data_IF_436266243598
#
_entry.id   IF_436266243598
#
_cell.length_a   1.000
_cell.length_b   1.000
_cell.length_c   1.000
_cell.angle_alpha   90.00
_cell.angle_beta   90.00
_cell.angle_gamma   90.00
#
_symmetry.space_group_name_H-M   'P 1'
#
loop_
_entity.id
_entity.type
_entity.pdbx_description
1 polymer ?
#
# COMPACT_ATOMS: atom_id res chain seq x y z
N UNK A 1 14.55 17.82 17.43
CA UNK A 1 13.13 16.57 17.14
C UNK A 1 13.45 15.38 16.35
N UNK A 2 13.89 14.18 16.90
CA UNK A 2 13.89 13.14 15.86
C UNK A 2 12.91 12.72 15.10
N UNK A 3 12.97 12.58 13.84
CA UNK A 3 12.05 12.49 12.61
C UNK A 3 12.10 10.81 12.36
N UNK A 4 11.92 10.01 12.82
CA UNK A 4 11.43 8.42 12.19
C UNK A 4 11.19 8.42 11.00
N UNK A 5 11.69 7.94 9.80
CA UNK A 5 11.09 7.65 8.48
C UNK A 5 11.37 6.49 8.36
N UNK A 6 10.11 5.30 8.47
CA UNK A 6 10.16 4.19 8.06
C UNK A 6 10.07 3.75 6.09
N UNK A 7 10.22 3.49 5.42
CA UNK A 7 10.23 2.84 3.91
C UNK A 7 9.36 1.97 3.57
N UNK A 8 8.49 1.73 2.74
CA UNK A 8 7.77 0.68 2.31
C UNK A 8 7.28 0.74 0.82
N UNK A 9 7.28 -0.82 0.72
CA UNK A 9 7.31 -1.02 -0.85
C UNK A 9 5.80 -1.45 -0.77
N UNK A 10 4.77 -0.72 -0.99
CA UNK A 10 3.21 -1.99 -1.80
C UNK A 10 3.07 -1.98 -3.09
N UNK A 11 2.65 -3.48 -3.19
CA UNK A 11 1.40 -3.82 -4.29
C UNK A 11 0.09 -3.61 -4.51
N UNK A 12 -0.29 -3.06 -5.82
CA UNK A 12 -1.51 -2.60 -5.53
C UNK A 12 -1.98 -3.39 -7.20
N UNK A 13 -3.52 -2.97 -7.52
CA UNK A 13 -4.10 -3.01 -8.56
C UNK A 13 -4.58 -2.11 -8.77
N UNK A 14 -4.36 -1.54 -10.04
CA UNK A 14 -5.44 -0.71 -10.94
C UNK A 14 -5.70 -1.04 -12.30
N UNK A 15 -6.78 -1.11 -12.68
CA UNK A 15 -7.36 -1.56 -13.85
C UNK A 15 -6.83 -3.34 -14.48
N UNK A 16 -6.89 -3.88 -13.38
CA UNK A 16 -6.77 -5.80 -13.27
C UNK A 16 -5.20 -5.61 -13.45
N UNK A 17 -4.26 -4.33 -13.67
CA UNK A 17 -2.61 -4.45 -13.34
C UNK A 17 -2.44 -4.80 -12.18
N UNK A 18 -1.51 -5.43 -11.63
CA UNK A 18 -0.70 -5.63 -10.50
C UNK A 18 0.81 -4.60 -11.34
N UNK A 19 0.98 -3.31 -10.33
CA UNK A 19 2.06 -3.20 -9.55
C UNK A 19 2.81 -2.67 -8.54
N UNK A 20 3.97 -2.99 -8.41
CA UNK A 20 4.71 -2.31 -7.08
C UNK A 20 5.05 -0.41 -7.16
N UNK A 21 4.71 -0.13 -5.91
CA UNK A 21 5.18 1.67 -5.61
C UNK A 21 5.32 1.85 -4.06
N UNK A 22 6.35 3.17 -4.06
CA UNK A 22 7.01 3.24 -2.96
C UNK A 22 6.01 4.13 -1.88
N UNK A 23 6.47 4.14 -0.63
CA UNK A 23 5.83 4.66 0.57
C UNK A 23 6.40 5.02 1.36
N UNK A 24 6.23 5.77 2.31
CA UNK A 24 7.02 6.46 3.83
C UNK A 24 5.97 6.53 4.71
N UNK A 25 6.36 6.33 5.83
CA UNK A 25 5.58 6.31 7.48
C UNK A 25 6.50 7.56 7.71
N UNK A 26 5.95 8.89 8.19
CA UNK A 26 6.89 9.41 9.09
C UNK A 26 6.20 9.56 10.24
N UNK A 27 7.15 9.25 11.49
CA UNK A 27 6.76 9.28 12.39
C UNK A 27 7.67 10.60 13.34
N UNK A 28 6.93 11.67 14.13
CA UNK A 28 7.07 12.76 15.10
C UNK A 28 6.48 12.12 16.32
N UNK A 29 6.69 12.84 17.07
CA UNK A 29 5.96 13.12 18.97
C UNK A 29 4.49 13.86 18.14
N UNK A 30 4.27 14.76 17.81
CA UNK A 30 3.05 15.32 17.55
C UNK A 30 2.15 15.02 16.03
N UNK A 31 2.95 14.25 15.32
CA UNK A 31 2.62 13.56 13.43
C UNK A 31 2.46 12.22 13.40
N UNK A 32 2.01 11.51 12.82
CA UNK A 32 1.71 10.10 12.33
C UNK A 32 1.37 10.69 10.74
N UNK A 33 1.89 10.55 9.81
CA UNK A 33 1.67 10.62 8.76
C UNK A 33 2.14 9.33 7.88
N UNK A 34 1.40 9.18 6.70
CA UNK A 34 1.63 8.09 5.49
C UNK A 34 1.39 8.51 4.06
N UNK A 35 2.79 8.60 3.39
CA UNK A 35 2.75 8.99 2.04
C UNK A 35 3.04 7.63 1.43
N UNK A 36 1.99 7.87 0.03
CA UNK A 36 2.41 6.68 -1.14
C UNK A 36 2.41 7.54 -2.63
N UNK A 37 3.61 7.32 -2.89
CA UNK A 37 3.81 7.79 -4.35
C UNK A 37 2.87 6.64 -5.28
N UNK A 38 2.34 6.79 -5.97
CA UNK A 38 1.50 5.82 -7.03
C UNK A 38 2.29 6.40 -8.35
N UNK A 39 3.22 5.68 -9.11
CA UNK A 39 3.57 5.33 -9.95
C UNK A 39 2.84 4.50 -10.82
N UNK A 40 1.89 4.79 -11.66
CA UNK A 40 2.03 3.93 -12.77
C UNK A 40 1.91 4.42 -14.39
N UNK A 41 2.26 3.92 -15.55
CA UNK A 41 2.86 4.24 -16.46
C UNK A 41 1.71 5.02 -17.10
N UNK A 42 0.32 5.51 -17.22
CA UNK A 42 -0.66 6.11 -17.48
C UNK A 42 -0.58 7.68 -16.76
N UNK A 43 -0.49 7.65 -15.37
CA UNK A 43 -0.59 8.78 -14.24
C UNK A 43 0.66 9.80 -13.39
N UNK A 44 0.68 10.85 -13.66
CA UNK A 44 1.38 11.35 -12.63
C UNK A 44 1.58 10.91 -11.60
N UNK A 45 2.41 10.77 -10.37
CA UNK A 45 2.84 10.30 -9.15
C UNK A 45 1.60 11.10 -8.49
N UNK A 46 0.79 10.04 -7.97
CA UNK A 46 0.13 10.43 -7.35
C UNK A 46 0.69 10.08 -6.08
N UNK A 47 0.81 11.47 -5.04
CA UNK A 47 0.83 11.65 -3.84
C UNK A 47 -0.84 11.27 -2.61
N UNK A 48 -0.55 9.62 -2.24
CA UNK A 48 -1.68 9.65 -1.02
C UNK A 48 -1.04 10.08 0.02
N UNK A 49 -1.61 10.71 0.46
CA UNK A 49 -1.07 11.64 1.60
C UNK A 49 -2.20 11.23 2.97
N UNK A 50 -1.96 10.58 4.05
CA UNK A 50 -3.03 10.57 5.27
C UNK A 50 -2.33 11.22 6.69
N UNK A 51 -3.11 12.57 6.98
CA UNK A 51 -2.32 13.12 7.62
C UNK A 51 -3.31 13.13 9.30
N UNK A 52 -2.45 13.17 10.30
CA UNK A 52 -3.11 12.76 11.53
C UNK A 52 -3.72 11.75 11.88
N UNK A 53 -2.79 10.59 11.68
CA UNK A 53 -3.53 9.21 12.13
C UNK A 53 -2.82 9.16 13.82
N UNK A 54 -4.06 8.41 14.53
CA UNK A 54 -3.88 8.34 15.52
C UNK A 54 -3.20 7.14 16.16
N UNK A 55 -2.73 6.47 15.09
CA UNK A 55 -2.21 5.26 15.35
C UNK A 55 -1.81 4.49 13.71
N UNK A 56 -1.04 3.58 13.80
CA UNK A 56 -0.66 2.76 12.56
C UNK A 56 -1.65 2.24 11.95
N UNK A 57 -3.09 1.64 12.33
CA UNK A 57 -4.10 1.26 11.79
C UNK A 57 -4.98 1.90 11.35
N UNK A 58 -5.09 2.94 11.78
CA UNK A 58 -5.96 4.29 11.16
C UNK A 58 -5.23 4.90 10.30
N UNK A 59 -4.04 4.85 9.49
CA UNK A 59 -3.11 4.78 8.60
C UNK A 59 -3.52 4.14 7.23
N UNK A 60 -3.59 2.53 7.90
CA UNK A 60 -4.10 1.74 6.35
C UNK A 60 -4.88 1.72 6.16
N UNK A 61 -6.34 1.79 7.16
CA UNK A 61 -7.70 1.99 7.06
C UNK A 61 -7.97 3.15 5.99
N UNK A 62 -7.09 4.70 6.14
CA UNK A 62 -7.52 6.04 5.18
C UNK A 62 -6.81 5.49 4.11
N UNK A 63 -5.52 4.82 3.72
CA UNK A 63 -5.02 4.54 2.46
C UNK A 63 -5.92 3.64 2.24
N UNK A 64 -6.25 2.45 2.46
CA UNK A 64 -7.24 1.58 1.74
C UNK A 64 -8.20 2.33 0.89
N UNK A 65 -9.04 3.40 1.48
CA UNK A 65 -10.26 4.32 1.72
C UNK A 65 -9.65 4.70 0.30
N UNK A 66 -8.78 5.91 0.72
CA UNK A 66 -8.30 6.95 -0.39
C UNK A 66 -7.67 5.97 -1.71
N UNK A 67 -7.22 5.28 -1.91
CA UNK A 67 -6.96 3.95 -2.85
C UNK A 67 -8.29 3.89 -3.57
N UNK A 68 -9.10 3.06 -2.89
CA UNK A 68 -10.41 3.16 -3.58
C UNK A 68 -11.51 4.53 -3.98
N UNK A 69 -11.01 5.36 -3.75
CA UNK A 69 -11.72 6.25 -4.49
C UNK A 69 -10.89 6.56 -5.84
N UNK A 70 -9.54 6.04 -5.92
CA UNK A 70 -8.67 6.13 -6.97
C UNK A 70 -8.96 4.98 -7.47
N UNK A 71 -9.93 4.10 -7.32
CA UNK A 71 -9.90 2.46 -7.99
C UNK A 71 -8.87 2.16 -8.16
N UNK A 72 -7.70 2.00 -7.26
CA UNK A 72 -6.72 1.05 -6.83
C UNK A 72 -7.23 0.15 -5.78
N UNK A 73 -6.59 -1.18 -5.47
CA UNK A 73 -6.75 -1.55 -4.38
C UNK A 73 -5.15 -1.71 -3.91
N UNK A 74 -5.01 -1.94 -2.66
CA UNK A 74 -3.84 -2.00 -2.15
C UNK A 74 -3.90 -3.25 -1.31
N UNK A 75 -3.18 -4.30 -1.86
CA UNK A 75 -3.17 -5.52 -1.66
C UNK A 75 -2.28 -6.10 -0.81
N UNK A 76 -0.67 -5.68 -0.92
CA UNK A 76 0.07 -5.94 0.42
C UNK A 76 1.08 -4.65 0.50
N UNK A 77 2.15 -4.93 1.37
CA UNK A 77 3.04 -4.02 1.77
C UNK A 77 4.23 -4.69 2.53
N UNK A 78 5.66 -4.54 2.49
CA UNK A 78 6.92 -4.30 2.97
C UNK A 78 7.18 -3.39 3.52
N UNK A 79 8.08 -3.94 4.25
CA UNK A 79 9.58 -2.50 5.03
C UNK A 79 10.61 -2.68 4.23
N UNK A 80 10.93 -1.49 3.76
CA UNK A 80 12.45 -1.52 3.39
C UNK A 80 13.79 -2.17 4.52
N UNK A 81 13.37 -1.88 5.96
CA UNK A 81 14.28 -2.33 6.66
C UNK A 81 15.12 -3.29 6.88
N UNK A 82 13.78 -4.32 6.35
CA UNK A 82 14.58 -5.52 6.92
C UNK A 82 14.75 -6.65 6.00
N UNK A 83 15.55 -6.71 5.42
CA UNK A 83 15.97 -7.90 3.90
C UNK A 83 15.37 -9.62 4.18
N UNK A 84 14.56 -9.46 4.61
CA UNK A 84 13.51 -10.66 5.13
C UNK A 84 11.80 -10.74 5.33
N UNK A 85 11.78 -9.49 5.58
CA UNK A 85 10.14 -9.90 5.41
C UNK A 85 9.40 -9.56 4.16
N UNK A 86 9.47 -10.84 4.06
CA UNK A 86 7.45 -11.45 2.64
C UNK A 86 6.84 -10.10 2.81
N UNK A 87 6.19 -9.98 1.80
CA UNK A 87 4.55 -9.16 1.49
C UNK A 87 3.65 -9.43 2.73
N UNK A 88 3.44 -9.10 3.18
CA UNK A 88 2.46 -8.49 4.33
C UNK A 88 1.23 -8.04 3.27
N UNK A 89 -0.32 -8.97 3.99
CA UNK A 89 -1.46 -8.40 2.99
C UNK A 89 -1.79 -7.07 4.28
N UNK A 90 -2.27 -5.98 3.17
CA UNK A 90 -2.85 -4.97 3.20
C UNK A 90 -3.84 -5.24 4.97
N UNK A 91 -3.84 -4.63 5.50
CA UNK A 91 -4.95 -4.42 6.81
C UNK A 91 -6.30 -3.83 6.56
N UNK A 92 -7.18 -4.33 6.70
CA UNK A 92 -8.92 -4.63 5.82
C UNK A 92 -8.91 -4.27 4.41
N UNK A 93 -7.79 -4.50 3.36
CA UNK A 93 -7.70 -4.82 2.09
C UNK A 93 -8.42 -6.13 1.54
N UNK A 94 -8.81 -6.38 0.49
CA UNK A 94 -9.19 -7.86 -0.11
C UNK A 94 -7.77 -8.19 -0.27
N UNK A 95 -7.80 -9.82 -0.02
CA UNK A 95 -6.90 -10.71 -0.17
C UNK A 95 -5.88 -10.69 -1.36
N UNK A 96 -4.78 -11.06 -2.32
CA UNK A 96 -4.73 -11.11 -3.34
C UNK A 96 -5.50 -11.76 -4.18
N UNK A 97 -6.20 -13.39 -3.30
CA UNK A 97 -7.16 -13.52 -3.93
C UNK A 97 -8.19 -13.42 -4.52
N UNK A 98 -8.80 -12.09 -3.75
CA UNK A 98 -10.31 -11.56 -3.77
C UNK A 98 -10.08 -10.84 -5.02
N UNK A 99 -8.76 -9.81 -4.85
CA UNK A 99 -8.44 -9.06 -5.74
C UNK A 99 -7.79 -9.12 -7.27
N UNK A 100 -8.27 -10.19 -7.66
CA UNK A 100 -7.40 -11.20 -9.01
C UNK A 100 -8.62 -10.84 -9.84
N UNK A 101 -8.37 -10.39 -10.94
CA UNK A 101 -9.56 -10.83 -11.76
C UNK A 101 -9.99 -12.01 -12.09
N UNK A 102 -10.84 -12.34 -12.50
CA UNK A 102 -11.78 -13.16 -12.19
C UNK A 102 -11.23 -14.53 -13.52
N UNK A 103 -9.33 -14.60 -13.70
CA UNK A 103 -9.28 -15.68 -14.90
C UNK A 103 -8.12 -16.20 -13.95
N UNK A 104 -7.64 -16.05 -12.74
CA UNK A 104 -6.34 -16.53 -12.18
C UNK A 104 -6.91 -17.77 -11.16
N UNK A 105 -7.76 -18.70 -11.60
CA UNK A 105 -7.96 -19.70 -11.15
C UNK A 105 -7.85 -20.84 -12.56
N UNK A 106 -6.33 -20.87 -12.95
CA UNK A 106 -5.80 -22.16 -13.31
C UNK A 106 -4.01 -22.11 -13.61
N UNK A 107 -3.51 -23.04 -13.41
CA UNK A 107 -2.49 -23.41 -13.11
C UNK A 107 -1.39 -23.45 -11.60
N UNK A 108 -2.25 -24.36 -10.85
CA UNK A 108 -1.85 -25.04 -10.07
C UNK A 108 -2.17 -26.35 -10.15
N UNK A 109 -2.28 -27.42 -11.16
CA UNK A 109 -2.18 -28.77 -10.82
C UNK A 109 -1.13 -28.99 -12.20
N UNK A 110 -0.15 -29.92 -12.36
CA UNK A 110 0.75 -30.20 -13.64
C UNK A 110 2.07 -30.14 -12.73
#
# INVERSE_FOLDING_TARGET
MERHVQRYQFRMIWRGQTFETSGRILRSPEELKLQVWMRSPEQPDILLEVLDGVDEADLWRRLHLLAGYRGVDVLEYRTERSGRDGWAPMPGGPTPVQAAPKGFQDRRDG
#
